data_IF_395521329110
#
_entry.id   IF_395521329110
#
_cell.length_a   1.000
_cell.length_b   1.000
_cell.length_c   1.000
_cell.angle_alpha   90.00
_cell.angle_beta   90.00
_cell.angle_gamma   90.00
#
_symmetry.space_group_name_H-M   'P 1'
#
loop_
_entity.id
_entity.type
_entity.pdbx_description
1 polymer ?
#
# COMPACT_ATOMS: atom_id res chain seq x y z
N UNK A 1 -3.54 33.80 21.18
CA UNK A 1 -4.23 32.47 21.57
C UNK A 1 -3.76 31.88 20.50
N UNK A 2 -3.11 30.85 20.52
CA UNK A 2 -2.38 29.76 19.72
C UNK A 2 -3.53 28.93 19.13
N UNK A 3 -4.08 29.20 18.26
CA UNK A 3 -5.02 28.29 17.05
C UNK A 3 -4.25 26.94 16.81
N UNK A 4 -4.04 25.82 17.92
CA UNK A 4 -3.85 24.84 17.85
C UNK A 4 -3.92 23.95 16.25
N UNK A 5 -2.79 23.67 16.08
CA UNK A 5 -2.90 23.34 14.34
C UNK A 5 -3.69 21.68 14.71
N UNK A 6 -4.91 21.93 14.22
CA UNK A 6 -5.90 20.88 13.58
C UNK A 6 -4.93 20.18 12.76
N UNK A 7 -4.84 18.73 12.97
CA UNK A 7 -3.86 18.08 12.34
C UNK A 7 -5.56 17.21 10.90
N UNK A 8 -5.43 18.22 10.07
CA UNK A 8 -6.34 17.90 8.88
C UNK A 8 -6.01 16.43 8.31
N UNK A 9 -6.87 15.83 7.97
CA UNK A 9 -6.50 14.53 7.03
C UNK A 9 -6.23 14.82 6.12
N UNK A 10 -5.21 14.18 5.38
CA UNK A 10 -4.87 14.19 3.80
C UNK A 10 -4.69 12.68 3.37
N UNK A 11 -5.48 12.70 2.01
CA UNK A 11 -5.63 11.49 1.62
C UNK A 11 -4.27 10.84 1.23
N UNK A 12 -4.15 9.19 1.38
CA UNK A 12 -3.14 8.78 0.93
C UNK A 12 -2.56 8.34 -0.26
N UNK A 13 -1.47 8.75 -0.96
CA UNK A 13 -1.23 8.35 -1.97
C UNK A 13 -0.66 7.18 -2.38
N UNK A 14 -1.48 6.07 -3.29
CA UNK A 14 -1.23 5.39 -3.79
C UNK A 14 0.21 4.82 -4.50
N UNK A 15 0.80 3.62 -4.20
CA UNK A 15 1.90 3.14 -5.20
C UNK A 15 1.87 1.88 -5.62
N UNK A 16 2.34 1.51 -6.56
CA UNK A 16 2.33 0.07 -7.54
C UNK A 16 3.43 -0.78 -7.11
N UNK A 17 3.43 -1.97 -6.55
CA UNK A 17 4.39 -2.99 -6.94
C UNK A 17 4.06 -3.81 -7.59
N UNK A 18 5.45 -4.70 -7.61
CA UNK A 18 5.70 -6.14 -8.59
C UNK A 18 5.76 -6.93 -7.29
N UNK A 19 5.56 -8.29 -7.73
CA UNK A 19 6.35 -9.55 -7.24
C UNK A 19 7.04 -10.18 -7.93
N UNK A 20 8.37 -10.00 -7.22
CA UNK A 20 9.40 -10.76 -7.79
C UNK A 20 9.26 -12.32 -6.56
N UNK A 21 8.98 -13.38 -7.47
CA UNK A 21 9.33 -14.31 -6.98
C UNK A 21 11.16 -14.50 -6.70
N UNK A 22 11.58 -14.52 -5.45
CA UNK A 22 12.95 -15.04 -5.29
C UNK A 22 13.44 -16.43 -4.44
N UNK A 23 13.28 -17.25 -4.91
CA UNK A 23 14.02 -18.63 -4.13
C UNK A 23 12.44 -19.07 -3.57
N UNK A 24 11.22 -18.63 -4.37
CA UNK A 24 10.22 -19.66 -3.82
C UNK A 24 9.87 -18.68 -2.83
N UNK A 25 10.14 -17.25 -2.70
CA UNK A 25 9.50 -16.37 -1.30
C UNK A 25 9.13 -14.84 -2.42
N UNK A 26 7.85 -14.42 -2.28
CA UNK A 26 7.38 -13.29 -2.07
C UNK A 26 8.40 -12.21 -2.04
N UNK A 27 8.49 -11.32 -2.72
CA UNK A 27 9.34 -10.06 -2.88
C UNK A 27 9.11 -8.66 -3.64
N UNK A 28 8.26 -8.43 -2.63
CA UNK A 28 7.19 -7.07 -3.31
C UNK A 28 8.32 -5.89 -3.44
N UNK A 29 8.75 -5.46 -5.01
CA UNK A 29 9.18 -4.25 -5.24
C UNK A 29 8.25 -2.89 -5.55
N UNK A 30 8.86 -2.05 -5.41
CA UNK A 30 8.48 -0.44 -5.58
C UNK A 30 8.54 -0.59 -6.99
N UNK A 31 7.47 -0.01 -7.89
CA UNK A 31 7.84 0.27 -9.78
C UNK A 31 8.40 1.98 -8.97
N UNK A 32 9.24 1.92 -10.32
CA UNK A 32 9.47 3.48 -10.05
C UNK A 32 8.70 4.58 -9.63
N UNK A 33 8.50 5.92 -9.48
CA UNK A 33 7.73 6.71 -9.15
C UNK A 33 6.46 7.06 -10.70
N UNK A 34 7.86 7.33 -11.44
CA UNK A 34 7.22 7.53 -13.26
C UNK A 34 6.35 6.18 -13.49
N UNK A 35 6.35 5.05 -13.71
CA UNK A 35 5.59 3.95 -13.74
C UNK A 35 4.98 3.81 -12.81
N UNK A 36 4.50 4.04 -11.14
CA UNK A 36 3.59 4.25 -10.74
C UNK A 36 2.92 5.01 -10.76
N UNK A 37 2.94 6.36 -10.97
CA UNK A 37 2.29 7.57 -11.27
C UNK A 37 1.35 7.16 -12.42
N UNK A 38 2.10 6.62 -13.32
CA UNK A 38 1.57 6.50 -15.04
C UNK A 38 0.05 5.10 -14.74
N UNK A 39 0.72 3.90 -13.93
CA UNK A 39 -0.49 2.97 -13.36
C UNK A 39 -1.22 3.49 -12.58
N UNK A 40 -1.18 4.25 -11.73
CA UNK A 40 -2.49 5.71 -10.91
C UNK A 40 -3.27 5.75 -12.07
N UNK A 41 -2.58 6.84 -12.77
CA UNK A 41 -3.44 7.02 -13.68
C UNK A 41 -4.10 6.81 -14.21
N UNK A 42 -3.97 6.02 -14.89
CA UNK A 42 -4.59 4.68 -15.90
C UNK A 42 -5.21 4.17 -15.40
N UNK A 43 -5.15 3.55 -14.48
CA UNK A 43 -6.28 2.49 -12.97
C UNK A 43 -7.26 3.84 -12.50
N UNK A 44 -7.44 5.48 -12.53
CA UNK A 44 -8.27 6.02 -12.41
C UNK A 44 -9.15 6.53 -13.58
N UNK A 45 -8.85 6.56 -14.58
CA UNK A 45 -9.25 7.05 -15.67
C UNK A 45 -9.80 5.71 -16.21
N UNK A 46 -9.45 4.29 -16.14
CA UNK A 46 -9.67 3.36 -16.72
C UNK A 46 -10.94 2.37 -15.75
N UNK A 47 -11.76 2.55 -15.02
CA UNK A 47 -12.53 2.37 -14.34
C UNK A 47 -12.24 0.86 -13.57
N UNK A 48 -11.38 0.03 -13.61
CA UNK A 48 -11.19 -1.40 -13.45
C UNK A 48 -11.66 -2.18 -14.52
N UNK A 49 -12.04 -2.08 -15.04
CA UNK A 49 -12.96 -3.06 -16.44
C UNK A 49 -12.48 -2.81 -18.18
N UNK A 50 -11.98 -1.90 -17.82
CA UNK A 50 -10.95 -1.54 -19.52
C UNK A 50 -9.49 -2.51 -19.58
N UNK A 51 -9.39 -3.16 -20.76
CA UNK A 51 -8.16 -3.73 -20.76
C UNK A 51 -7.36 -2.93 -21.15
N UNK A 52 -6.74 -2.06 -19.81
CA UNK A 52 -5.63 -1.22 -19.89
C UNK A 52 -4.62 -1.47 -19.72
N UNK A 53 -3.56 -1.85 -20.40
CA UNK A 53 -1.96 -1.82 -20.74
C UNK A 53 -1.18 -0.57 -20.80
N UNK A 54 -0.02 -1.03 -19.65
CA UNK A 54 0.57 0.23 -19.35
C UNK A 54 2.03 -0.25 -19.65
N UNK A 55 3.25 0.33 -20.27
CA UNK A 55 4.52 -0.38 -20.31
C UNK A 55 5.13 0.67 -19.45
N UNK A 56 5.68 -0.51 -18.64
CA UNK A 56 6.90 -0.23 -17.06
C UNK A 56 7.98 -0.47 -17.81
N UNK A 57 8.90 0.25 -17.18
CA UNK A 57 10.84 -0.65 -17.02
C UNK A 57 11.18 -0.42 -18.53
N UNK A 58 10.86 1.17 -19.00
CA UNK A 58 11.36 1.65 -20.77
C UNK A 58 10.63 0.64 -22.09
N UNK A 59 9.41 -0.14 -21.21
CA UNK A 59 9.18 -1.02 -22.08
C UNK A 59 8.86 -2.87 -22.45
N UNK A 60 10.20 -2.66 -21.06
CA UNK A 60 10.37 -4.32 -21.21
C UNK A 60 9.25 -4.89 -21.04
N UNK A 61 8.23 -4.76 -19.97
CA UNK A 61 7.68 -4.84 -19.38
C UNK A 61 5.86 -4.34 -19.63
N UNK A 62 4.86 -4.83 -19.62
CA UNK A 62 4.38 -4.53 -19.63
C UNK A 62 2.78 -5.01 -18.75
N UNK A 63 2.13 -4.12 -17.84
CA UNK A 63 1.10 -4.14 -16.53
C UNK A 63 -0.17 -3.99 -17.50
N UNK A 64 -1.00 -5.39 -17.12
CA UNK A 64 -2.52 -5.25 -17.17
C UNK A 64 -3.19 -5.41 -16.32
N UNK A 65 -3.80 -3.60 -16.09
CA UNK A 65 -4.48 -3.13 -15.00
C UNK A 65 -5.83 -4.12 -14.44
N UNK A 66 -6.66 -4.76 -15.27
CA UNK A 66 -7.40 -5.43 -15.38
C UNK A 66 -7.06 -6.83 -14.72
N UNK A 67 -5.80 -7.27 -15.23
CA UNK A 67 -5.72 -9.10 -14.71
C UNK A 67 -4.83 -8.23 -13.64
N UNK A 68 -4.26 -7.28 -12.71
CA UNK A 68 -3.27 -7.04 -12.05
C UNK A 68 -2.07 -7.39 -12.13
N UNK A 69 -1.52 -8.11 -13.74
CA UNK A 69 0.17 -8.57 -13.76
C UNK A 69 0.10 -8.25 -14.51
N UNK A 70 1.90 -8.37 -14.72
CA UNK A 70 2.88 -7.53 -15.55
C UNK A 70 3.84 -9.29 -16.29
N UNK A 71 3.80 -8.64 -17.82
CA UNK A 71 3.89 -9.41 -18.51
C UNK A 71 5.53 -8.76 -18.96
N UNK A 72 6.75 -10.26 -19.20
CA UNK A 72 7.64 -9.54 -19.79
C UNK A 72 6.91 -9.30 -21.52
N UNK A 73 7.87 -8.48 -22.19
CA UNK A 73 7.66 -8.29 -23.55
C UNK A 73 8.38 -8.98 -24.68
N UNK A 74 9.92 -8.83 -24.07
CA UNK A 74 11.06 -9.51 -24.84
C UNK A 74 11.45 -10.88 -24.51
N UNK A 75 10.85 -11.39 -23.54
CA UNK A 75 11.46 -13.08 -22.98
C UNK A 75 10.69 -13.36 -22.46
N UNK A 76 10.49 -14.90 -22.56
CA UNK A 76 9.38 -15.85 -21.84
C UNK A 76 10.25 -15.44 -20.02
N UNK A 77 8.88 -15.33 -19.30
CA UNK A 77 8.79 -15.27 -17.84
C UNK A 77 7.57 -15.71 -17.71
N UNK A 78 7.62 -15.81 -16.72
CA UNK A 78 6.20 -16.35 -15.84
C UNK A 78 4.84 -14.98 -15.42
N UNK A 79 4.03 -14.80 -15.77
CA UNK A 79 3.82 -12.86 -15.02
C UNK A 79 3.57 -12.71 -13.53
N UNK A 80 4.34 -11.67 -13.73
CA UNK A 80 4.52 -10.90 -12.20
C UNK A 80 3.06 -10.42 -11.21
N UNK A 81 2.64 -10.83 -10.23
CA UNK A 81 1.88 -9.97 -9.45
C UNK A 81 1.67 -8.62 -9.18
N UNK A 82 0.91 -7.49 -9.65
CA UNK A 82 0.91 -6.36 -9.70
C UNK A 82 -0.29 -5.79 -8.53
N UNK A 83 0.05 -5.20 -7.32
CA UNK A 83 -0.49 -4.48 -6.28
C UNK A 83 -0.18 -3.25 -6.26
N UNK A 84 -2.04 -2.51 -5.88
CA UNK A 84 -1.44 -0.74 -5.76
C UNK A 84 -1.85 -0.57 -4.25
N UNK A 85 -1.08 0.07 -3.48
CA UNK A 85 -1.35 -0.42 -2.25
C UNK A 85 -0.89 1.23 -1.69
N UNK A 86 -1.02 1.34 -0.52
CA UNK A 86 -1.35 2.61 0.18
C UNK A 86 -0.81 2.29 1.78
N UNK A 87 -1.33 0.88 2.16
CA UNK A 87 -0.96 0.45 3.49
C UNK A 87 0.20 -0.85 3.93
N UNK A 88 0.83 -1.16 4.51
CA UNK A 88 1.90 -2.50 4.43
C UNK A 88 1.75 -3.27 6.07
N UNK A 89 1.96 -4.18 6.11
CA UNK A 89 2.13 -4.79 7.13
C UNK A 89 3.80 -5.57 7.03
N UNK A 90 4.10 -5.94 8.54
CA UNK A 90 5.34 -6.82 8.80
C UNK A 90 5.18 -7.56 9.55
N UNK A 91 5.04 -9.09 9.16
CA UNK A 91 5.05 -10.01 10.21
C UNK A 91 5.79 -10.18 10.86
N UNK A 92 6.04 -10.85 12.45
CA UNK A 92 7.10 -10.52 13.13
C UNK A 92 8.28 -11.17 12.78
N UNK A 93 8.22 -12.16 12.05
CA UNK A 93 9.10 -12.92 11.39
C UNK A 93 9.52 -12.47 10.06
N UNK A 94 9.07 -11.62 9.27
CA UNK A 94 9.35 -11.54 7.78
C UNK A 94 10.36 -10.03 8.67
N UNK A 95 11.45 -10.51 7.25
CA UNK A 95 12.34 -9.26 7.05
C UNK A 95 12.03 -7.82 6.07
N UNK A 96 11.07 -8.37 5.30
CA UNK A 96 10.43 -7.47 4.11
C UNK A 96 9.00 -7.10 4.88
N UNK A 97 8.37 -5.45 4.12
CA UNK A 97 6.66 -5.12 4.28
C UNK A 97 6.63 -5.81 2.88
N UNK A 98 5.26 -6.58 3.41
CA UNK A 98 4.17 -6.54 2.93
C UNK A 98 3.29 -5.81 2.00
N UNK A 99 2.87 -5.35 0.96
CA UNK A 99 1.24 -4.39 0.84
C UNK A 99 0.35 -5.03 1.31
N UNK A 100 -0.63 -4.75 1.34
CA UNK A 100 -1.18 -5.06 1.98
C UNK A 100 -2.90 -5.38 0.28
N UNK A 101 -3.59 -5.75 0.45
CA UNK A 101 -4.85 -5.93 -0.78
C UNK A 101 -5.09 -4.65 -0.86
N UNK A 102 -5.53 -4.08 -1.71
CA UNK A 102 -6.32 -2.90 -2.06
C UNK A 102 -7.49 -2.72 -0.66
N UNK A 103 -8.90 -3.89 -1.00
CA UNK A 103 -9.53 -3.86 0.36
C UNK A 103 -9.33 -3.67 1.48
N UNK A 104 -8.11 -4.64 2.30
CA UNK A 104 -7.63 -3.92 3.65
C UNK A 104 -7.30 -2.58 3.17
N UNK A 105 -6.12 -2.29 2.13
CA UNK A 105 -5.87 -0.83 2.47
C UNK A 105 -6.80 -0.26 2.47
N UNK A 106 -7.78 -0.06 1.88
CA UNK A 106 -9.17 0.72 2.28
C UNK A 106 -10.16 0.62 3.50
N UNK A 107 -9.98 -0.37 3.94
CA UNK A 107 -10.23 -0.57 5.52
C UNK A 107 -9.79 -0.14 6.65
N UNK A 108 -8.78 0.03 6.22
CA UNK A 108 -7.21 1.04 7.19
C UNK A 108 -7.19 2.24 7.13
N UNK A 109 -7.03 2.38 5.89
CA UNK A 109 -7.91 4.27 4.95
C UNK A 109 -8.78 4.82 5.90
N UNK A 110 -10.14 3.91 5.60
CA UNK A 110 -11.19 4.90 6.41
C UNK A 110 -10.98 4.96 8.03
N UNK A 111 -10.51 3.78 8.86
CA UNK A 111 -10.16 4.11 9.65
C UNK A 111 -9.37 4.64 10.17
N UNK A 112 -8.12 5.04 9.77
CA UNK A 112 -7.33 5.99 9.65
C UNK A 112 -7.76 7.57 10.01
N UNK A 113 -8.88 8.06 8.70
CA UNK A 113 -9.57 9.28 8.51
C UNK A 113 -10.30 9.13 9.59
N UNK A 114 -10.95 8.56 10.41
CA UNK A 114 -12.04 8.54 10.93
C UNK A 114 -11.50 8.55 12.55
N UNK A 115 -9.88 8.39 12.70
CA UNK A 115 -9.27 8.43 13.98
C UNK A 115 -8.48 9.81 13.91
N UNK A 116 -8.02 10.20 12.66
CA UNK A 116 -7.54 11.23 12.61
C UNK A 116 -8.78 12.84 12.68
N UNK A 117 -9.77 12.23 12.06
CA UNK A 117 -11.17 13.66 12.02
C UNK A 117 -11.12 13.48 13.56
N UNK A 118 -11.80 12.59 14.22
CA UNK A 118 -12.47 12.73 15.33
C UNK A 118 -11.29 13.14 17.10
N UNK A 119 -10.06 13.01 16.18
CA UNK A 119 -8.95 12.82 17.69
C UNK A 119 -8.87 11.47 18.15
N UNK A 120 -9.66 10.54 18.05
CA UNK A 120 -10.12 9.00 18.79
C UNK A 120 -9.24 8.07 18.33
N UNK A 121 -7.87 7.70 18.45
CA UNK A 121 -6.93 6.50 18.56
C UNK A 121 -6.92 4.91 19.59
N UNK A 122 -6.45 4.39 19.39
CA UNK A 122 -6.57 2.78 20.01
C UNK A 122 -7.51 2.29 19.78
N UNK A 123 -8.57 2.55 18.32
CA UNK A 123 -9.50 1.34 17.95
C UNK A 123 -9.43 0.49 17.93
N UNK A 124 -9.24 -0.83 18.20
CA UNK A 124 -8.56 -2.18 17.90
C UNK A 124 -9.88 -2.43 16.30
N UNK A 125 -9.20 -2.65 15.42
CA UNK A 125 -9.85 -2.88 13.91
C UNK A 125 -9.40 -4.26 14.08
N UNK A 126 -10.16 -5.41 13.50
CA UNK A 126 -10.20 -6.71 12.94
C UNK A 126 -10.48 -6.43 11.89
N UNK A 127 -9.09 -6.63 11.03
CA UNK A 127 -9.17 -7.22 9.45
C UNK A 127 -9.88 -8.46 9.45
N UNK A 128 -10.57 -8.31 7.80
CA UNK A 128 -11.34 -9.65 7.65
C UNK A 128 -10.25 -11.12 7.51
N UNK A 129 -8.79 -11.44 7.99
CA UNK A 129 -8.17 -12.09 8.06
C UNK A 129 -8.05 -12.33 9.01
N UNK A 130 -8.75 -12.05 10.52
CA UNK A 130 -8.66 -12.23 11.76
C UNK A 130 -7.45 -11.31 12.62
N UNK A 131 -6.69 -11.01 11.79
CA UNK A 131 -5.65 -10.12 12.89
C UNK A 131 -6.32 -8.63 13.20
N UNK A 132 -5.88 -8.56 14.34
CA UNK A 132 -5.69 -7.27 15.35
C UNK A 132 -5.23 -5.79 15.30
N UNK A 133 -5.59 -5.08 14.33
CA UNK A 133 -4.57 -3.64 13.95
C UNK A 133 -5.15 -2.45 14.99
N UNK A 134 -3.99 -1.94 15.87
CA UNK A 134 -3.90 -1.12 16.57
C UNK A 134 -3.70 0.51 15.64
N UNK A 135 -4.20 1.56 15.02
CA UNK A 135 -4.12 2.41 14.77
C UNK A 135 -3.44 3.50 15.78
N UNK A 136 -1.96 4.15 16.00
CA UNK A 136 -1.40 5.01 16.66
C UNK A 136 -1.72 6.35 15.78
N UNK A 137 -1.25 7.30 17.22
CA UNK A 137 -1.40 8.69 16.79
C UNK A 137 0.19 9.27 16.33
N UNK A 138 0.16 9.63 14.93
CA UNK A 138 2.00 10.12 14.31
C UNK A 138 2.16 11.18 15.30
N UNK A 139 1.49 11.93 16.22
CA UNK A 139 2.18 12.80 16.71
C UNK A 139 2.71 12.78 18.53
N UNK A 140 2.57 11.27 18.85
CA UNK A 140 2.50 10.53 19.75
C UNK A 140 4.28 9.74 19.31
N UNK A 141 4.40 9.24 18.00
CA UNK A 141 5.35 8.51 17.66
C UNK A 141 6.77 9.27 17.81
N UNK A 142 6.33 10.94 17.46
CA UNK A 142 7.80 11.38 17.58
C UNK A 142 8.37 12.03 18.56
N UNK A 143 7.68 11.28 19.89
CA UNK A 143 8.21 11.64 21.45
C UNK A 143 8.23 10.28 21.72
N UNK A 144 9.56 9.82 21.78
CA UNK A 144 10.22 8.17 22.02
C UNK A 144 9.74 7.71 23.28
N UNK A 145 9.13 6.44 22.61
CA UNK A 145 8.92 5.33 23.29
C UNK A 145 9.06 4.02 22.54
N UNK A 146 10.37 3.54 22.56
CA UNK A 146 10.28 1.64 22.38
C UNK A 146 9.39 1.02 22.89
N UNK A 147 8.94 -0.15 22.35
CA UNK A 147 8.09 -1.59 22.79
C UNK A 147 6.60 -1.21 23.12
N UNK A 148 5.80 -1.78 21.90
CA UNK A 148 5.37 -3.29 22.67
C UNK A 148 5.19 -3.71 21.07
N UNK A 149 5.08 -5.23 20.34
CA UNK A 149 5.23 -5.90 19.51
C UNK A 149 3.40 -5.77 19.42
N UNK A 150 3.29 -5.14 17.96
CA UNK A 150 1.94 -5.19 16.96
C UNK A 150 2.29 -4.95 16.23
N UNK A 151 1.53 -4.93 14.39
CA UNK A 151 1.92 -4.44 13.38
C UNK A 151 2.16 -3.05 13.02
N UNK A 152 3.44 -2.90 12.76
CA UNK A 152 3.81 -1.29 12.05
C UNK A 152 3.12 -1.31 11.03
N UNK A 153 1.80 -0.65 11.14
CA UNK A 153 1.17 -0.25 9.86
C UNK A 153 1.88 1.18 9.66
N UNK A 154 2.72 1.13 8.58
CA UNK A 154 3.28 2.36 7.78
C UNK A 154 2.46 2.77 6.75
N UNK A 155 1.74 3.82 6.55
CA UNK A 155 1.20 4.77 5.20
C UNK A 155 2.51 5.37 4.80
N UNK A 156 2.26 5.09 3.26
CA UNK A 156 3.16 5.47 2.58
C UNK A 156 2.66 7.14 2.22
N UNK A 157 3.07 8.23 2.78
CA UNK A 157 3.23 9.70 1.82
C UNK A 157 3.95 9.94 1.10
#
# INVERSE_FOLDING_TARGET
>A
TDVGSLCFYEPVQYHWFYNQQERGRDSWQPFSRKDSSRLEEAHELGGGDVDVVVATEGRRYDVRLAERLRYAVYWEQEPSEVRRCSWFHKGNKEMMYTPHTEAISNLLEEAYMVSVTLSEWRRHLVLPTGENVILHNPKTCLLGASFNYNLYLTQMK
#
